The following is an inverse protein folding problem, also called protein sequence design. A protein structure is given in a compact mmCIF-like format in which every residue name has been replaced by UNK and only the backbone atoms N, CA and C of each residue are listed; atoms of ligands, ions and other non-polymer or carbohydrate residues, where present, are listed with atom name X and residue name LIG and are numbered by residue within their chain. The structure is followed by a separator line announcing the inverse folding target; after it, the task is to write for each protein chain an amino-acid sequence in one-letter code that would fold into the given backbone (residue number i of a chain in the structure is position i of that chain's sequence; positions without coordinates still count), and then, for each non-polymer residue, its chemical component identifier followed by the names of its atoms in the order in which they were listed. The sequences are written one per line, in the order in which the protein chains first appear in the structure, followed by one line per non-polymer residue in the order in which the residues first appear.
data_IF_654833659146
#
_entry.id   IF_654833659146
#
_cell.length_a   1.000
_cell.length_b   1.000
_cell.length_c   1.000
_cell.angle_alpha   90.00
_cell.angle_beta   90.00
_cell.angle_gamma   90.00
#
_symmetry.space_group_name_H-M   'P 1'
#
loop_
_entity.id
_entity.type
_entity.pdbx_description
1 polymer ?
#
# COMPACT_ATOMS: atom_id res chain seq x y z
N UNK A 1 14.96 37.50 -14.82
CA UNK A 1 13.86 37.33 -13.82
C UNK A 1 13.42 35.46 -14.17
N UNK A 2 13.87 34.74 -13.82
CA UNK A 2 13.90 33.30 -14.40
C UNK A 2 12.86 32.44 -13.55
N UNK A 3 11.64 32.56 -13.68
CA UNK A 3 10.50 31.77 -13.34
C UNK A 3 11.13 29.79 -13.24
N UNK A 4 11.31 29.95 -12.04
CA UNK A 4 11.79 28.13 -11.91
C UNK A 4 10.35 27.44 -12.04
N UNK A 5 9.93 26.52 -13.12
CA UNK A 5 8.87 26.09 -13.15
C UNK A 5 9.33 24.78 -12.59
N UNK A 6 8.59 24.63 -11.30
CA UNK A 6 8.45 23.46 -10.18
C UNK A 6 7.47 22.67 -11.16
N UNK A 7 8.19 21.70 -11.31
CA UNK A 7 6.74 20.66 -11.54
C UNK A 7 5.93 19.95 -10.82
N UNK A 8 5.01 20.25 -10.59
CA UNK A 8 4.08 19.38 -8.96
C UNK A 8 4.15 17.85 -9.03
N UNK A 9 5.53 17.03 -8.96
CA UNK A 9 5.56 15.71 -8.61
C UNK A 9 5.67 15.30 -7.36
N UNK A 10 4.29 14.92 -6.97
CA UNK A 10 4.18 14.91 -5.42
C UNK A 10 5.77 13.98 -4.79
N UNK A 11 6.32 15.22 -3.71
CA UNK A 11 7.02 14.33 -3.34
C UNK A 11 6.38 13.15 -2.74
N UNK A 12 6.57 11.99 -2.93
CA UNK A 12 6.82 10.53 -2.07
C UNK A 12 7.39 10.60 -0.74
N UNK A 13 6.24 10.90 0.22
CA UNK A 13 6.79 10.96 1.74
C UNK A 13 6.90 9.63 2.39
N UNK A 14 7.76 9.12 2.90
CA UNK A 14 8.29 7.96 3.25
C UNK A 14 7.00 7.58 4.43
N UNK A 15 6.34 6.39 3.69
CA UNK A 15 4.84 5.74 4.42
C UNK A 15 5.34 5.66 6.19
N UNK A 16 4.41 5.91 7.38
CA UNK A 16 4.16 5.30 8.12
C UNK A 16 3.91 4.39 8.71
N UNK A 17 4.77 3.20 8.22
CA UNK A 17 4.30 1.91 7.74
C UNK A 17 3.39 0.90 9.41
N UNK A 18 3.64 1.82 10.17
CA UNK A 18 3.26 1.01 11.86
C UNK A 18 1.79 1.52 11.86
N UNK A 19 1.79 3.02 11.61
CA UNK A 19 0.63 4.00 11.73
C UNK A 19 -0.73 3.46 10.50
N UNK A 20 -0.21 3.24 9.05
CA UNK A 20 -1.02 3.51 7.87
C UNK A 20 -1.00 1.92 7.19
N UNK A 21 -0.53 0.96 7.98
CA UNK A 21 -0.63 -0.50 7.48
C UNK A 21 -1.59 -1.10 8.52
N UNK A 22 -2.61 -1.93 7.88
CA UNK A 22 -3.48 -2.37 8.37
C UNK A 22 -3.61 -3.51 8.47
N UNK A 23 -4.26 -4.90 8.82
CA UNK A 23 -4.58 -6.29 8.58
C UNK A 23 -6.42 -5.92 8.71
N UNK A 24 -7.25 -5.89 7.48
CA UNK A 24 -8.71 -6.58 7.54
C UNK A 24 -9.20 -7.09 8.13
N UNK A 25 -8.83 -8.69 7.19
CA UNK A 25 -8.98 -9.84 7.71
C UNK A 25 -8.10 -11.06 7.55
N UNK A 26 -8.48 -12.12 7.83
CA UNK A 26 -7.16 -13.38 7.74
C UNK A 26 -6.23 -13.42 9.26
N UNK A 27 -5.24 -13.60 9.08
CA UNK A 27 -4.44 -13.88 10.16
C UNK A 27 -3.92 -12.97 10.70
N UNK A 28 -3.74 -12.53 11.82
CA UNK A 28 -3.59 -11.15 12.59
C UNK A 28 -1.95 -11.42 13.46
N UNK A 29 -1.50 -12.26 13.21
CA UNK A 29 -0.01 -12.85 13.71
C UNK A 29 0.98 -11.48 13.11
N UNK A 30 2.15 -11.95 14.01
CA UNK A 30 3.80 -10.84 13.22
C UNK A 30 3.97 -11.78 11.95
N UNK A 31 3.64 -12.61 11.83
CA UNK A 31 3.83 -13.23 10.27
C UNK A 31 3.02 -12.27 9.24
N UNK A 32 1.66 -12.64 9.70
CA UNK A 32 0.60 -11.63 8.96
C UNK A 32 1.35 -10.48 8.77
N UNK A 33 1.60 -9.64 9.71
CA UNK A 33 1.91 -7.88 9.50
C UNK A 33 2.45 -7.86 9.24
N UNK A 34 4.12 -8.56 8.81
CA UNK A 34 5.24 -8.45 7.57
C UNK A 34 4.57 -8.87 6.16
N UNK A 35 3.67 -9.25 6.28
CA UNK A 35 3.31 -9.48 5.28
C UNK A 35 2.40 -8.38 4.73
N UNK A 36 1.85 -8.14 5.45
CA UNK A 36 1.13 -6.78 5.06
C UNK A 36 2.05 -5.40 4.18
N UNK A 37 3.36 -5.48 5.64
CA UNK A 37 4.10 -3.96 5.17
C UNK A 37 4.29 -4.33 3.75
N UNK A 38 4.96 -5.70 3.86
CA UNK A 38 5.30 -5.61 1.89
C UNK A 38 4.47 -5.37 0.80
N UNK A 39 3.36 -6.00 1.43
CA UNK A 39 2.31 -6.01 0.15
C UNK A 39 2.44 -4.15 0.35
N UNK A 40 2.22 -3.53 1.58
CA UNK A 40 1.79 -1.72 1.25
C UNK A 40 3.22 -1.17 0.35
N UNK A 41 4.08 -1.85 0.65
CA UNK A 41 5.71 -1.39 0.03
C UNK A 41 5.84 -1.62 -1.52
N UNK A 42 5.66 -2.58 -1.94
CA UNK A 42 5.17 -2.74 -3.30
C UNK A 42 4.27 -2.14 -3.86
N UNK A 43 3.11 -2.09 -3.17
CA UNK A 43 1.79 -1.21 -3.82
C UNK A 43 2.29 0.46 -3.95
N UNK A 44 3.39 0.36 -2.95
CA UNK A 44 3.68 2.38 -3.10
C UNK A 44 5.16 2.08 -4.52
N UNK A 45 5.86 1.43 -4.32
CA UNK A 45 6.54 1.10 -5.34
C UNK A 45 6.21 1.08 -6.93
N UNK A 46 5.03 0.45 -7.35
CA UNK A 46 4.23 0.23 -8.14
C UNK A 46 3.09 1.37 -8.56
N UNK A 47 3.44 2.70 -7.63
CA UNK A 47 2.71 3.68 -7.29
C UNK A 47 0.83 3.58 -7.76
N UNK A 48 0.25 2.30 -7.07
CA UNK A 48 -0.58 2.12 -6.72
C UNK A 48 -1.26 2.74 -5.58
N UNK A 49 -0.18 3.03 -4.68
CA UNK A 49 -0.85 3.82 -3.40
C UNK A 49 0.32 4.66 -3.79
N UNK A 50 -0.27 5.89 -2.73
CA UNK A 50 0.71 7.07 -2.58
C UNK A 50 1.49 7.30 -1.95
N UNK A 51 1.39 6.41 -0.65
CA UNK A 51 1.89 6.23 0.58
C UNK A 51 1.18 7.49 1.77
N UNK A 52 -0.01 7.97 1.17
CA UNK A 52 -1.07 8.62 1.96
C UNK A 52 -2.17 7.80 2.69
N UNK A 53 -2.37 8.21 3.44
CA UNK A 53 -3.83 7.74 4.49
C UNK A 53 -3.13 6.02 4.95
N UNK A 54 -4.38 5.33 5.38
CA UNK A 54 -4.48 4.10 5.40
C UNK A 54 -4.68 3.47 4.55
N UNK A 55 -3.81 2.15 4.45
CA UNK A 55 -4.10 1.06 3.74
C UNK A 55 -4.68 -0.33 4.23
N UNK A 56 -5.62 -0.88 4.54
CA UNK A 56 -5.73 -2.42 4.83
C UNK A 56 -5.40 -3.20 3.95
N UNK A 57 -4.89 -3.98 4.43
CA UNK A 57 -4.59 -5.55 3.39
C UNK A 57 -5.17 -6.42 4.25
N UNK A 58 -6.41 -7.35 3.21
CA UNK A 58 -7.04 -8.43 3.19
C UNK A 58 -6.29 -9.45 3.09
N UNK A 59 -6.26 -10.64 4.16
CA UNK A 59 -5.66 -12.37 4.05
C UNK A 59 -4.54 -12.01 3.68
N UNK A 60 -3.66 -11.15 4.57
CA UNK A 60 -2.09 -10.83 4.78
C UNK A 60 -1.65 -12.33 3.75
N UNK A 61 -1.35 -13.36 4.17
CA UNK A 61 -0.68 -14.04 3.27
C UNK A 61 -1.27 -14.65 2.25
N UNK A 62 -2.26 -14.67 2.04
CA UNK A 62 -3.27 -14.95 0.49
C UNK A 62 -2.59 -13.89 -0.28
N UNK A 63 -2.92 -12.17 -0.19
CA UNK A 63 -2.49 -11.88 -0.52
C UNK A 63 -0.93 -11.32 -0.76
N UNK A 64 0.04 -11.19 -0.08
CA UNK A 64 1.30 -11.97 -0.53
C UNK A 64 1.27 -12.85 -1.06
N UNK A 65 0.91 -13.87 -0.86
CA UNK A 65 1.02 -15.27 -2.28
C UNK A 65 0.56 -15.03 -3.85
N UNK A 66 -0.18 -14.39 -3.60
CA UNK A 66 -0.05 -13.70 -5.33
C UNK A 66 0.86 -12.79 -5.66
N UNK A 67 1.65 -12.38 -5.01
CA UNK A 67 2.88 -11.66 -5.47
C UNK A 67 3.86 -12.39 -6.24
N UNK A 68 4.76 -12.20 -7.42
CA UNK A 68 5.20 -13.43 -7.66
C UNK A 68 7.06 -12.71 -6.64
N UNK A 69 7.69 -14.19 -6.54
CA UNK A 69 8.85 -13.72 -5.61
C UNK A 69 10.04 -13.33 -6.60
N UNK A 70 10.48 -12.31 -6.80
CA UNK A 70 11.39 -11.44 -7.00
C UNK A 70 12.10 -11.63 -8.36
N UNK A 71 11.63 -12.61 -9.15
CA UNK A 71 12.66 -13.40 -10.16
C UNK A 71 12.53 -13.11 -11.63
N UNK A 72 11.16 -12.18 -11.78
CA UNK A 72 11.03 -12.17 -13.48
C UNK A 72 11.08 -10.69 -13.68
N UNK A 73 11.85 -10.04 -14.07
CA UNK A 73 12.33 -8.76 -14.51
C UNK A 73 10.95 -8.49 -15.45
N UNK A 74 10.27 -7.38 -15.27
CA UNK A 74 9.10 -6.89 -16.08
C UNK A 74 8.28 -6.37 -16.28
N UNK A 75 7.33 -8.03 -15.24
CA UNK A 75 5.82 -7.66 -14.76
C UNK A 75 5.08 -6.92 -13.72
N UNK A 76 4.32 -6.22 -14.30
CA UNK A 76 3.69 -5.32 -12.89
C UNK A 76 2.92 -6.43 -11.82
N UNK A 77 3.87 -6.29 -10.74
CA UNK A 77 3.64 -6.60 -9.73
C UNK A 77 1.83 -6.86 -8.64
N UNK A 78 1.59 -5.64 -9.10
CA UNK A 78 -0.08 -5.43 -8.47
C UNK A 78 -1.16 -5.69 -9.41
N UNK A 79 -0.86 -6.00 -10.69
CA UNK A 79 -1.94 -6.44 -11.67
C UNK A 79 -2.99 -7.50 -11.39
N UNK A 80 -2.37 -8.47 -10.34
CA UNK A 80 -3.05 -9.35 -9.66
C UNK A 80 -3.96 -9.12 -8.78
N UNK A 81 -3.64 -8.11 -7.74
CA UNK A 81 -4.27 -7.83 -7.05
C UNK A 81 -5.31 -6.93 -6.83
N UNK A 82 -6.58 -7.33 -6.30
CA UNK A 82 -7.75 -6.36 -6.70
C UNK A 82 -8.75 -5.78 -5.32
N UNK A 83 -7.95 -4.51 -5.77
CA UNK A 83 -9.03 -3.43 -5.13
C UNK A 83 -10.52 -3.45 -4.44
N UNK A 84 -10.40 -3.75 -3.03
CA UNK A 84 -11.54 -4.18 -2.00
C UNK A 84 -11.82 -5.58 -2.22
N UNK A 85 -11.10 -6.04 -2.59
CA UNK A 85 -10.83 -7.87 -1.92
C UNK A 85 -9.51 -8.13 -1.50
N UNK A 86 -8.37 -7.74 -2.17
CA UNK A 86 -7.15 -7.91 -1.28
C UNK A 86 -6.17 -6.71 -0.65
N UNK A 87 -6.89 -5.55 -0.97
CA UNK A 87 -6.70 -4.43 -0.37
C UNK A 87 -7.70 -3.37 -0.35
N UNK A 88 -7.38 -2.29 0.60
CA UNK A 88 -8.44 -1.03 0.53
C UNK A 88 -7.80 0.22 0.56
N UNK A 89 -7.87 1.18 0.51
CA UNK A 89 -7.28 2.73 0.83
C UNK A 89 -8.54 3.38 1.33
N UNK A 90 -8.15 3.64 2.36
CA UNK A 90 -8.85 4.07 3.52
C UNK A 90 -8.53 5.83 2.95
N UNK A 91 -8.73 6.79 2.74
CA UNK A 91 -8.74 7.94 2.67
C UNK A 91 -9.13 8.46 3.77
N UNK A 92 -8.08 9.42 4.70
CA UNK A 92 -8.25 10.10 6.12
C UNK A 92 -9.52 10.86 6.63
N UNK A 93 -10.50 10.72 5.50
CA UNK A 93 -11.61 11.22 5.55
C UNK A 93 -12.81 10.09 6.35
N UNK A 94 -12.66 8.81 6.26
CA UNK A 94 -13.33 8.05 6.58
C UNK A 94 -13.44 7.31 7.88
N UNK A 95 -12.05 8.00 8.14
CA UNK A 95 -11.84 7.56 10.09
C UNK A 95 -11.83 8.53 10.81
N UNK A 96 -11.67 10.20 10.25
CA UNK A 96 -12.27 11.11 10.86
C UNK A 96 -13.70 11.39 11.20
N UNK A 97 -14.06 10.19 11.90
CA UNK A 97 -14.95 10.66 12.83
C UNK A 97 -14.99 11.94 13.78
N UNK A 98 -15.16 13.20 13.37
CA UNK A 98 -15.79 14.53 14.63
C UNK A 98 -15.78 14.08 15.66
N UNK A 99 -15.23 14.38 16.58
CA UNK A 99 -15.30 14.77 17.90
C UNK A 99 -15.13 15.84 18.19
#
# INVERSE_FOLDING_TARGET
MSTISESPCPIKKNPDWNNQVKIGSGRWDTGAWHRAIDVAVKLFEAGAWDGKGLIVVHDAYGTHGKMPSFVEKGGSFVADLVLGTDYELASDSMYRREG
#
